data_IF_232111406298
#
_entry.id   IF_232111406298
#
_cell.length_a   1.000
_cell.length_b   1.000
_cell.length_c   1.000
_cell.angle_alpha   90.00
_cell.angle_beta   90.00
_cell.angle_gamma   90.00
#
_symmetry.space_group_name_H-M   'P 1'
#
loop_
_entity.id
_entity.type
_entity.pdbx_description
1 polymer ?
#
# COMPACT_ATOMS: atom_id res chain seq x y z
N UNK A 1 19.52 -2.32 -29.82
CA UNK A 1 18.17 -2.60 -28.82
C UNK A 1 17.72 -2.80 -27.63
N UNK A 2 19.20 -2.96 -27.28
CA UNK A 2 19.86 -3.14 -25.88
C UNK A 2 19.70 -1.91 -24.33
N UNK A 3 20.38 -1.19 -24.93
CA UNK A 3 21.00 0.13 -24.12
C UNK A 3 19.65 0.74 -23.59
N UNK A 4 18.02 1.00 -24.15
CA UNK A 4 16.81 1.66 -23.81
C UNK A 4 16.52 0.89 -22.37
N UNK A 5 16.70 -0.50 -22.96
CA UNK A 5 16.02 -0.99 -21.64
C UNK A 5 16.57 -1.60 -20.34
N UNK A 6 18.20 -0.78 -20.45
CA UNK A 6 18.80 -0.90 -19.16
C UNK A 6 18.39 -0.01 -18.22
N UNK A 7 18.55 1.82 -19.14
CA UNK A 7 18.25 2.60 -18.63
C UNK A 7 16.97 2.58 -17.75
N UNK A 8 16.17 2.30 -18.49
CA UNK A 8 14.61 2.20 -17.49
C UNK A 8 14.25 1.19 -16.81
N UNK A 9 14.99 -0.04 -16.63
CA UNK A 9 15.33 -0.54 -15.36
C UNK A 9 15.95 0.05 -14.39
N UNK A 10 16.88 0.67 -14.39
CA UNK A 10 17.79 1.15 -13.57
C UNK A 10 17.07 2.19 -12.75
N UNK A 11 16.24 3.13 -13.58
CA UNK A 11 15.38 4.34 -13.04
C UNK A 11 14.41 3.02 -12.43
N UNK A 12 13.39 2.59 -12.50
CA UNK A 12 12.23 1.61 -12.10
C UNK A 12 13.03 1.18 -10.37
N UNK A 13 14.03 0.42 -10.57
CA UNK A 13 14.74 0.38 -9.38
C UNK A 13 15.10 1.49 -8.70
N UNK A 14 15.69 2.43 -8.92
CA UNK A 14 15.75 4.08 -8.24
C UNK A 14 14.56 4.60 -8.07
N UNK A 15 13.79 4.28 -8.23
CA UNK A 15 11.79 4.53 -7.98
C UNK A 15 11.71 3.73 -6.98
N UNK A 16 11.96 2.34 -6.41
CA UNK A 16 11.32 2.00 -5.96
C UNK A 16 12.13 1.88 -5.03
N UNK A 17 13.65 2.07 -4.82
CA UNK A 17 14.89 1.62 -3.62
C UNK A 17 14.22 2.94 -2.84
N UNK A 18 14.35 4.37 -3.52
CA UNK A 18 14.19 5.88 -2.76
C UNK A 18 13.04 6.17 -3.04
N UNK A 19 12.19 6.29 -3.84
CA UNK A 19 10.56 7.01 -3.52
C UNK A 19 9.99 6.14 -3.28
N UNK A 20 9.53 5.33 -3.60
CA UNK A 20 8.28 4.29 -3.31
C UNK A 20 8.80 3.81 -1.44
N UNK A 21 9.83 3.70 -1.63
CA UNK A 21 10.16 2.87 0.12
C UNK A 21 10.17 4.30 1.31
N UNK A 22 9.73 5.28 0.67
CA UNK A 22 9.78 6.56 1.61
C UNK A 22 8.29 6.72 1.71
N UNK A 23 7.65 6.64 0.37
CA UNK A 23 6.37 6.56 0.20
C UNK A 23 5.31 5.62 1.12
N UNK A 24 5.90 4.15 1.08
CA UNK A 24 5.27 3.01 1.80
C UNK A 24 5.62 3.07 2.92
N UNK A 25 6.65 3.82 3.88
CA UNK A 25 7.22 3.95 4.78
C UNK A 25 5.79 4.46 5.96
N UNK A 26 5.72 3.83 6.74
CA UNK A 26 4.49 4.33 7.73
C UNK A 26 2.54 4.37 7.17
N UNK A 27 2.84 3.93 5.98
CA UNK A 27 1.43 4.44 4.64
C UNK A 27 0.21 3.92 5.35
N UNK A 28 0.54 2.77 5.76
CA UNK A 28 -1.09 2.23 7.01
C UNK A 28 -1.37 3.67 8.24
N UNK A 29 -0.42 4.77 8.62
CA UNK A 29 -0.88 5.09 9.73
C UNK A 29 -1.37 6.97 9.54
N UNK A 30 -0.95 7.45 8.33
CA UNK A 30 -1.00 8.58 7.22
C UNK A 30 -1.72 8.53 6.08
N UNK A 31 -1.62 7.54 5.44
CA UNK A 31 -2.96 7.44 4.20
C UNK A 31 -3.92 8.40 4.52
N UNK A 32 -4.90 7.29 5.99
CA UNK A 32 -6.24 8.05 6.07
C UNK A 32 -6.26 9.32 6.45
N UNK A 33 -5.12 9.53 7.33
CA UNK A 33 -5.09 10.98 7.94
C UNK A 33 -4.90 11.97 7.10
N UNK A 34 -4.04 11.88 5.74
CA UNK A 34 -3.86 12.93 5.04
C UNK A 34 -5.26 13.62 3.61
N UNK A 35 -5.05 14.84 3.75
CA UNK A 35 -5.54 15.50 3.18
C UNK A 35 -5.96 14.95 1.71
N UNK A 36 -6.62 15.64 0.65
CA UNK A 36 -6.94 15.10 -0.29
C UNK A 36 -5.92 15.95 -1.22
N UNK A 37 -5.44 16.85 -0.71
CA UNK A 37 -4.43 18.21 -1.50
C UNK A 37 -3.48 17.55 -1.20
N UNK A 38 -2.97 16.72 0.06
CA UNK A 38 -1.76 15.91 0.00
C UNK A 38 -1.81 14.44 -0.52
N UNK A 39 -2.50 13.68 -0.80
CA UNK A 39 -2.95 12.62 -1.36
C UNK A 39 -2.52 13.33 -3.38
N UNK A 40 -2.98 14.03 -3.36
CA UNK A 40 -3.02 14.51 -5.36
C UNK A 40 -1.49 14.87 -4.86
N UNK A 41 -1.09 15.30 -4.24
CA UNK A 41 1.00 16.25 -4.48
C UNK A 41 1.53 14.67 -4.47
N UNK A 42 1.40 14.26 -3.39
CA UNK A 42 2.30 12.29 -3.77
C UNK A 42 1.37 11.51 -4.97
N UNK A 43 0.44 11.73 -5.58
CA UNK A 43 -0.09 10.92 -6.54
C UNK A 43 0.62 12.27 -7.84
N UNK A 44 1.32 13.20 -8.03
CA UNK A 44 1.79 13.93 -8.93
C UNK A 44 3.38 13.52 -8.73
N UNK A 45 4.05 13.44 -7.95
CA UNK A 45 5.05 12.35 -7.97
C UNK A 45 5.33 11.42 -8.31
N UNK A 46 4.12 10.30 -8.24
CA UNK A 46 4.13 9.30 -8.75
C UNK A 46 3.80 8.97 -10.44
N UNK A 47 3.32 10.14 -10.78
CA UNK A 47 2.87 10.27 -12.02
C UNK A 47 4.36 11.42 -13.00
N UNK A 48 5.16 11.54 -12.00
CA UNK A 48 6.28 12.75 -12.46
C UNK A 48 7.46 11.50 -12.73
N UNK A 49 7.38 10.54 -12.07
CA UNK A 49 8.45 9.36 -11.94
C UNK A 49 7.77 8.38 -13.50
N UNK A 50 6.34 8.33 -13.73
CA UNK A 50 6.16 7.21 -14.75
C UNK A 50 6.27 8.13 -15.95
N UNK A 51 6.21 9.29 -16.08
CA UNK A 51 6.39 10.39 -17.44
C UNK A 51 8.21 9.82 -17.32
N UNK A 52 8.99 9.88 -16.33
CA UNK A 52 10.64 9.71 -17.01
C UNK A 52 10.75 8.43 -16.80
N UNK A 53 10.38 7.66 -16.24
CA UNK A 53 10.94 6.07 -16.42
C UNK A 53 10.07 5.52 -18.09
N UNK A 54 8.85 6.02 -18.24
CA UNK A 54 7.89 5.83 -19.47
C UNK A 54 7.66 4.13 -19.45
N UNK A 55 7.16 4.10 -17.76
CA UNK A 55 6.46 3.04 -17.62
C UNK A 55 5.68 2.96 -16.28
N UNK A 56 4.50 2.12 -16.66
CA UNK A 56 3.10 2.49 -15.79
C UNK A 56 3.36 2.16 -14.12
N UNK A 57 3.46 3.24 -13.21
CA UNK A 57 3.66 3.06 -11.94
C UNK A 57 2.38 2.56 -10.84
N UNK A 58 2.24 1.98 -10.18
CA UNK A 58 0.72 2.26 -8.78
C UNK A 58 0.39 3.37 -8.77
N UNK A 59 -0.68 3.83 -9.05
CA UNK A 59 -1.22 4.59 -7.88
C UNK A 59 -1.35 4.55 -6.61
N UNK A 60 -1.02 5.38 -6.17
CA UNK A 60 -0.51 5.90 -4.80
C UNK A 60 -1.80 5.24 -3.77
N UNK A 61 -3.15 4.94 -4.19
CA UNK A 61 -4.47 3.79 -3.94
C UNK A 61 -3.58 2.46 -3.84
N UNK A 62 -3.25 2.52 -5.08
CA UNK A 62 -2.86 0.91 -5.61
C UNK A 62 -1.88 0.44 -4.32
N UNK A 63 -0.63 1.49 -3.90
CA UNK A 63 0.16 0.95 -3.23
C UNK A 63 -0.43 0.97 -1.48
N UNK A 64 -1.49 1.72 -1.18
CA UNK A 64 -2.41 1.93 -0.15
C UNK A 64 -2.53 0.71 -0.26
N UNK A 65 -3.94 -0.08 -0.86
CA UNK A 65 -4.36 -1.38 -0.59
C UNK A 65 -3.60 -2.66 -0.46
N UNK A 66 -2.40 -2.37 -1.65
CA UNK A 66 -1.44 -3.66 -1.74
C UNK A 66 -1.24 -3.78 -0.35
N UNK A 67 -0.55 -2.37 0.15
CA UNK A 67 0.41 -2.47 1.70
C UNK A 67 -1.08 -3.12 2.31
N UNK A 68 -1.93 -2.81 2.58
CA UNK A 68 -3.12 -2.89 4.03
C UNK A 68 -3.41 -4.60 3.26
N UNK A 69 -3.52 -5.11 2.20
CA UNK A 69 -3.57 -6.77 2.02
C UNK A 69 -2.82 -7.31 2.51
N UNK A 70 -1.14 -6.93 2.49
CA UNK A 70 -0.14 -7.42 2.93
C UNK A 70 0.04 -7.60 4.44
N UNK A 71 -0.54 -6.32 5.64
CA UNK A 71 -0.21 -6.55 6.76
C UNK A 71 -1.35 -7.64 7.11
N UNK A 72 -2.70 -7.29 6.47
CA UNK A 72 -3.57 -8.13 6.75
C UNK A 72 -3.39 -9.56 6.80
N UNK A 73 -2.78 -10.04 5.46
CA UNK A 73 -2.04 -11.53 5.37
C UNK A 73 -1.29 -12.07 6.16
N UNK A 74 -0.25 -11.25 6.62
CA UNK A 74 0.51 -11.07 7.58
C UNK A 74 -0.47 -11.34 9.39
N UNK A 75 -0.95 -10.91 9.51
CA UNK A 75 -1.98 -10.80 10.76
C UNK A 75 -2.62 -12.26 10.07
N UNK A 76 -3.51 -12.47 9.77
CA UNK A 76 -3.97 -13.71 9.30
C UNK A 76 -3.09 -15.23 9.32
N UNK A 77 -1.85 -14.98 9.07
CA UNK A 77 -0.80 -15.90 9.12
C UNK A 77 -0.56 -16.36 10.57
N UNK A 78 -0.57 -15.61 11.54
CA UNK A 78 -0.26 -15.96 12.84
C UNK A 78 -1.34 -15.44 13.54
N UNK A 79 -1.95 -17.22 14.19
CA UNK A 79 -3.14 -17.14 14.73
C UNK A 79 -2.73 -16.97 16.21
N UNK A 80 -1.40 -16.53 16.76
CA UNK A 80 -1.35 -15.76 18.10
C UNK A 80 -1.18 -14.14 17.84
N UNK A 81 -1.45 -13.80 16.58
CA UNK A 81 -1.68 -12.20 16.64
C UNK A 81 -2.64 -12.22 17.19
N UNK A 82 -2.62 -11.08 17.97
CA UNK A 82 -3.61 -10.51 18.76
C UNK A 82 -5.32 -10.18 18.03
N UNK A 83 -4.86 -9.56 16.51
CA UNK A 83 -5.26 -9.09 15.83
C UNK A 83 -6.12 -9.83 14.80
N UNK A 84 -5.65 -11.25 14.92
CA UNK A 84 -5.99 -12.45 14.37
C UNK A 84 -7.64 -12.63 14.66
N UNK A 85 -8.34 -12.44 15.23
CA UNK A 85 -10.04 -13.09 15.44
C UNK A 85 -10.55 -11.32 14.92
N UNK A 86 -9.84 -10.32 14.53
CA UNK A 86 -10.50 -8.99 14.17
C UNK A 86 -10.84 -9.33 13.25
N UNK A 87 -10.42 -10.00 11.86
CA UNK A 87 -10.52 -10.15 10.44
C UNK A 87 -10.74 -11.54 9.77
N UNK A 88 -12.10 -11.85 9.54
CA UNK A 88 -12.74 -12.79 8.37
C UNK A 88 -12.16 -13.06 7.20
N UNK A 89 -12.24 -13.85 6.48
CA UNK A 89 -12.33 -13.88 5.05
C UNK A 89 -13.92 -14.47 4.72
N UNK A 90 -14.71 -13.57 3.81
CA UNK A 90 -15.83 -14.03 3.46
C UNK A 90 -15.87 -15.22 2.75
N UNK A 91 -16.86 -15.96 2.39
CA UNK A 91 -17.32 -17.00 1.57
C UNK A 91 -17.23 -16.77 0.62
N UNK A 92 -16.72 -15.60 -0.13
CA UNK A 92 -16.35 -15.86 -1.49
C UNK A 92 -15.10 -16.02 -1.69
N UNK A 93 -13.90 -16.14 -0.81
CA UNK A 93 -12.77 -16.03 -0.88
C UNK A 93 -11.64 -14.91 -1.56
N UNK A 94 -12.34 -13.71 -1.59
CA UNK A 94 -11.93 -12.43 -2.35
C UNK A 94 -11.71 -11.97 -1.52
N UNK A 95 -12.06 -10.98 -0.36
CA UNK A 95 -12.49 -10.18 0.54
C UNK A 95 -12.47 -10.30 2.20
N UNK A 96 -12.01 -9.78 2.78
CA UNK A 96 -11.72 -9.78 4.10
C UNK A 96 -12.71 -8.82 4.67
N UNK A 97 -12.82 -8.95 5.86
CA UNK A 97 -14.04 -8.18 6.51
C UNK A 97 -13.10 -8.07 7.99
N UNK A 98 -13.42 -7.24 8.40
CA UNK A 98 -13.44 -6.56 9.94
C UNK A 98 -14.23 -6.91 10.64
N UNK A 99 -14.42 -7.74 11.65
CA UNK A 99 -15.39 -7.88 12.56
C UNK A 99 -15.86 -7.16 13.58
N UNK A 100 -16.27 -6.40 13.76
CA UNK A 100 -16.88 -5.21 14.77
C UNK A 100 -16.92 -6.10 16.11
N UNK A 101 -16.14 -5.52 16.74
CA UNK A 101 -16.50 -6.17 18.41
C UNK A 101 -16.90 -4.53 18.72
N UNK A 102 -18.57 -5.14 19.12
CA UNK A 102 -18.86 -4.22 20.17
C UNK A 102 -18.31 -4.46 21.90
N UNK A 103 -17.54 -3.56 21.92
CA UNK A 103 -16.56 -3.09 23.10
C UNK A 103 -17.40 -2.42 23.53
N UNK A 104 -18.42 -2.95 24.66
CA UNK A 104 -18.94 -1.81 25.53
C UNK A 104 -17.61 -1.42 26.76
N UNK A 105 -17.44 -0.49 26.11
CA UNK A 105 -16.68 0.45 27.32
C UNK A 105 -17.70 1.00 28.53
N UNK A 106 -17.90 -0.37 29.58
CA UNK A 106 -18.60 -0.20 31.08
C UNK A 106 -17.61 0.38 31.58
N UNK A 107 -17.62 1.53 32.28
CA UNK A 107 -16.95 2.56 33.08
C UNK A 107 -17.96 3.24 33.60
#
# INVERSE_FOLDING_TARGET
LRKVYLSQHLLLSYYQSTIESVLTYGILAWYENSSVADKKALQRIIKTAQNIIKLQLPALDDIFASRCLRKLHNILRDSSHPAYNLYELLPSGRRYRTIKQYHTFSE
#
